data_IF_849368831606
#
_entry.id   IF_849368831606
#
_cell.length_a   1.000
_cell.length_b   1.000
_cell.length_c   1.000
_cell.angle_alpha   90.00
_cell.angle_beta   90.00
_cell.angle_gamma   90.00
#
_symmetry.space_group_name_H-M   'P 1'
#
loop_
_entity.id
_entity.type
_entity.pdbx_description
1 polymer ?
#
# COMPACT_ATOMS: atom_id res chain seq x y z
N UNK A 1 -4.40 -24.95 26.16
CA UNK A 1 -2.65 -24.84 26.69
C UNK A 1 -2.54 -24.01 25.17
N UNK A 2 -1.55 -22.74 26.30
CA UNK A 2 -0.74 -21.84 24.72
C UNK A 2 0.96 -21.75 24.77
N UNK A 3 0.93 -22.56 23.64
CA UNK A 3 2.55 -22.87 23.47
C UNK A 3 3.36 -21.66 23.56
N UNK A 4 5.04 -21.50 24.14
CA UNK A 4 5.98 -20.17 23.87
C UNK A 4 6.57 -21.21 23.30
N UNK A 5 6.68 -19.86 22.00
CA UNK A 5 8.07 -20.10 20.89
C UNK A 5 8.92 -19.63 21.26
N UNK A 6 10.43 -20.76 21.01
CA UNK A 6 12.01 -19.42 20.74
C UNK A 6 12.23 -19.87 19.84
N UNK A 7 12.58 -18.78 19.51
CA UNK A 7 13.55 -18.81 17.81
C UNK A 7 15.18 -17.85 17.93
N UNK A 8 15.89 -19.26 17.52
CA UNK A 8 17.50 -18.48 17.54
C UNK A 8 18.05 -18.81 16.03
N UNK A 9 18.50 -17.46 15.25
CA UNK A 9 19.28 -17.68 14.20
C UNK A 9 20.20 -17.30 14.17
N UNK A 10 21.87 -18.41 14.13
CA UNK A 10 23.32 -17.78 13.87
C UNK A 10 23.39 -16.68 13.06
N UNK A 11 24.29 -15.68 13.40
CA UNK A 11 24.05 -14.66 12.65
C UNK A 11 24.53 -14.53 10.94
N UNK A 12 25.03 -15.88 10.50
CA UNK A 12 25.41 -15.73 9.01
C UNK A 12 23.94 -16.02 8.25
N UNK A 13 22.81 -16.55 9.30
CA UNK A 13 21.80 -16.62 8.64
C UNK A 13 20.79 -15.30 8.96
N UNK A 14 20.96 -14.60 9.24
CA UNK A 14 20.37 -13.06 9.63
C UNK A 14 19.91 -12.63 8.52
N UNK A 15 19.04 -11.83 8.16
CA UNK A 15 19.00 -10.76 6.66
C UNK A 15 17.98 -11.27 5.95
N UNK A 16 18.26 -12.37 5.91
CA UNK A 16 17.35 -13.29 4.44
C UNK A 16 16.46 -14.27 4.45
N UNK A 17 15.18 -13.33 5.43
CA UNK A 17 14.04 -14.31 5.22
C UNK A 17 14.04 -15.21 6.40
N UNK A 18 14.81 -15.97 6.71
CA UNK A 18 14.88 -17.21 7.29
C UNK A 18 14.32 -17.14 8.22
N UNK A 19 13.77 -16.04 8.95
CA UNK A 19 13.38 -15.99 10.70
C UNK A 19 12.04 -16.09 10.27
N UNK A 20 11.40 -15.15 9.15
CA UNK A 20 10.25 -15.30 8.57
C UNK A 20 9.45 -16.41 8.13
N UNK A 21 10.66 -17.21 7.39
CA UNK A 21 10.22 -18.93 7.24
C UNK A 21 10.07 -19.91 8.30
N UNK A 22 11.24 -19.83 9.20
CA UNK A 22 10.77 -20.58 10.05
C UNK A 22 9.66 -20.07 10.98
N UNK A 23 9.15 -18.85 11.48
CA UNK A 23 8.44 -18.00 12.27
C UNK A 23 7.17 -19.23 11.87
N UNK A 24 6.92 -18.77 10.58
CA UNK A 24 5.39 -19.11 9.48
C UNK A 24 5.50 -20.66 9.20
N UNK A 25 6.34 -21.10 9.25
CA UNK A 25 6.87 -23.06 9.68
C UNK A 25 6.28 -23.21 10.75
N UNK A 26 6.72 -22.59 11.88
CA UNK A 26 6.21 -22.70 13.51
C UNK A 26 4.69 -22.86 13.91
N UNK A 27 4.71 -21.48 13.12
CA UNK A 27 3.19 -21.44 13.45
C UNK A 27 2.09 -22.38 12.61
N UNK A 28 2.65 -22.56 11.47
CA UNK A 28 2.01 -23.93 10.51
C UNK A 28 1.55 -24.97 11.49
N UNK A 29 2.97 -25.53 11.84
CA UNK A 29 2.84 -26.59 13.20
C UNK A 29 1.90 -26.49 14.01
N UNK A 30 1.90 -25.42 14.77
CA UNK A 30 1.28 -25.50 15.53
C UNK A 30 -0.30 -25.58 15.63
N UNK A 31 -0.49 -24.51 14.33
CA UNK A 31 -2.15 -24.96 14.20
C UNK A 31 -2.61 -26.74 13.56
N UNK A 32 -1.49 -27.14 12.84
CA UNK A 32 -1.77 -27.98 12.46
C UNK A 32 -1.92 -29.24 13.47
N UNK A 33 -1.45 -28.83 14.74
CA UNK A 33 -1.72 -29.60 16.07
C UNK A 33 -2.74 -29.24 16.66
N UNK A 34 -3.86 -27.61 16.20
CA UNK A 34 -4.91 -27.85 16.59
C UNK A 34 -4.64 -26.59 18.43
N UNK A 35 -3.69 -26.02 17.90
CA UNK A 35 -2.96 -24.83 18.81
C UNK A 35 -3.96 -23.62 18.03
N UNK A 36 -4.81 -22.85 19.07
CA UNK A 36 -5.48 -21.76 18.96
C UNK A 36 -4.74 -20.02 18.95
N UNK A 37 -3.85 -20.68 19.86
CA UNK A 37 -2.56 -19.71 20.01
C UNK A 37 -1.51 -19.73 20.09
N UNK A 38 -0.34 -18.86 19.90
CA UNK A 38 0.99 -19.10 20.79
C UNK A 38 1.45 -17.72 21.27
N UNK A 39 2.66 -18.11 21.86
CA UNK A 39 3.13 -16.92 22.82
C UNK A 39 4.67 -16.54 22.48
N UNK A 40 5.42 -15.51 23.07
CA UNK A 40 6.58 -15.28 22.91
C UNK A 40 7.12 -14.68 23.91
N UNK A 41 8.32 -14.80 24.71
CA UNK A 41 9.09 -13.48 25.15
C UNK A 41 9.96 -12.39 24.85
N UNK A 42 10.04 -11.78 24.49
CA UNK A 42 11.06 -10.69 23.44
C UNK A 42 11.63 -9.67 24.09
N UNK A 43 12.85 -9.18 24.51
CA UNK A 43 13.73 -8.07 24.65
C UNK A 43 13.12 -6.93 24.33
N UNK A 44 12.98 -5.88 24.82
CA UNK A 44 12.17 -4.69 23.86
C UNK A 44 13.27 -3.83 22.91
N UNK A 45 14.78 -4.08 23.07
CA UNK A 45 15.66 -3.83 21.94
C UNK A 45 16.02 -5.12 20.69
N UNK A 46 15.47 -5.89 21.16
CA UNK A 46 15.34 -7.10 19.92
C UNK A 46 14.98 -6.59 18.55
N UNK A 47 15.96 -6.72 17.71
CA UNK A 47 15.61 -6.24 16.04
C UNK A 47 14.16 -7.39 15.84
N UNK A 48 14.16 -8.64 16.32
CA UNK A 48 13.18 -9.21 16.03
C UNK A 48 11.77 -8.83 16.49
N UNK A 49 11.48 -7.64 17.51
CA UNK A 49 10.31 -7.90 17.79
C UNK A 49 9.15 -7.11 16.66
N UNK A 50 10.33 -6.71 15.32
CA UNK A 50 9.81 -5.81 14.27
C UNK A 50 8.89 -7.59 13.18
N UNK A 51 9.61 -8.37 13.02
CA UNK A 51 8.95 -10.00 12.76
C UNK A 51 8.11 -10.19 13.79
N UNK A 52 7.88 -10.46 14.54
CA UNK A 52 7.12 -10.36 15.38
C UNK A 52 5.96 -10.09 15.27
N UNK A 53 5.47 -9.00 15.27
CA UNK A 53 4.75 -7.83 15.08
C UNK A 53 4.08 -7.97 13.90
N UNK A 54 4.77 -8.08 12.52
CA UNK A 54 4.48 -8.78 11.14
C UNK A 54 3.63 -9.93 11.53
N UNK A 55 4.44 -10.68 11.95
CA UNK A 55 3.90 -12.14 12.26
C UNK A 55 2.26 -11.93 12.73
N UNK A 56 1.56 -11.68 13.49
CA UNK A 56 0.47 -10.50 14.16
C UNK A 56 0.90 -11.44 15.24
N UNK A 57 1.62 -10.98 16.02
CA UNK A 57 2.01 -11.02 17.58
C UNK A 57 1.75 -9.71 17.95
N UNK A 58 0.99 -9.56 18.95
CA UNK A 58 0.77 -8.44 19.90
C UNK A 58 1.44 -8.14 21.59
N UNK A 59 1.67 -7.41 22.01
CA UNK A 59 2.21 -6.88 23.29
C UNK A 59 0.88 -7.24 24.21
N UNK A 60 1.03 -8.32 25.06
CA UNK A 60 -0.12 -8.60 26.22
C UNK A 60 0.63 -7.86 27.56
N UNK A 61 2.00 -7.87 27.82
CA UNK A 61 2.39 -7.58 28.67
C UNK A 61 3.78 -7.03 28.75
N UNK A 62 4.05 -6.17 29.67
CA UNK A 62 5.61 -6.10 29.51
C UNK A 62 5.58 -6.30 31.09
N UNK A 63 6.70 -6.57 30.97
CA UNK A 63 7.85 -7.35 32.39
C UNK A 63 9.46 -7.13 32.19
N UNK A 64 9.64 -6.30 33.11
CA UNK A 64 10.84 -5.64 33.02
C UNK A 64 11.70 -5.25 31.90
N UNK A 65 12.63 -6.13 31.02
CA UNK A 65 13.56 -5.49 29.76
C UNK A 65 12.48 -6.30 28.64
N UNK A 66 11.64 -6.95 28.99
CA UNK A 66 10.83 -8.11 28.07
C UNK A 66 9.56 -7.67 27.62
N UNK A 67 9.13 -7.74 26.24
CA UNK A 67 7.83 -7.98 26.27
C UNK A 67 7.04 -9.53 26.19
N UNK A 68 5.89 -9.79 26.56
CA UNK A 68 5.25 -11.06 26.49
C UNK A 68 4.15 -10.32 25.46
N UNK A 69 4.53 -11.47 24.60
CA UNK A 69 3.96 -11.25 22.94
C UNK A 69 2.82 -12.53 22.60
N UNK A 70 1.39 -12.09 22.63
CA UNK A 70 0.24 -13.51 22.23
C UNK A 70 -0.37 -13.34 20.48
N UNK A 71 0.05 -13.99 19.72
CA UNK A 71 -0.74 -14.50 18.44
C UNK A 71 -1.67 -15.22 18.76
N UNK A 72 -2.69 -14.62 18.35
CA UNK A 72 -4.33 -15.78 18.37
C UNK A 72 -4.56 -16.13 16.70
N UNK A 73 -4.52 -17.69 16.75
CA UNK A 73 -4.41 -18.43 15.49
C UNK A 73 -5.84 -18.87 15.01
N UNK A 74 -6.56 -18.63 15.95
CA UNK A 74 -8.21 -19.18 15.54
C UNK A 74 -8.70 -18.68 14.09
N UNK A 75 -8.03 -17.39 13.36
CA UNK A 75 -8.16 -16.91 12.20
C UNK A 75 -7.79 -17.98 10.86
N UNK A 76 -7.87 -18.69 10.03
CA UNK A 76 -7.72 -18.95 8.72
C UNK A 76 -6.45 -18.02 8.08
N UNK A 77 -5.78 -18.80 7.69
CA UNK A 77 -4.26 -18.41 6.91
C UNK A 77 -5.46 -17.44 5.33
N UNK A 78 -5.75 -17.78 5.03
CA UNK A 78 -7.37 -17.31 4.25
C UNK A 78 -7.66 -15.71 4.33
N UNK A 79 -8.36 -15.97 6.04
CA UNK A 79 -9.11 -14.93 6.58
C UNK A 79 -8.00 -14.02 6.78
N UNK A 80 -6.24 -14.09 7.00
CA UNK A 80 -5.65 -13.05 7.07
C UNK A 80 -4.84 -12.51 5.84
N UNK A 81 -4.87 -13.44 4.79
CA UNK A 81 -4.69 -12.99 3.67
C UNK A 81 -5.64 -11.87 2.98
N UNK A 82 -6.79 -12.47 3.45
CA UNK A 82 -8.03 -11.28 3.00
C UNK A 82 -8.28 -10.04 3.50
N UNK A 83 -7.67 -9.64 4.73
CA UNK A 83 -7.59 -9.15 5.59
C UNK A 83 -6.92 -7.93 5.48
N UNK A 84 -5.27 -8.44 5.16
CA UNK A 84 -4.23 -7.96 4.36
C UNK A 84 -4.20 -7.45 2.84
N UNK A 85 -4.92 -8.16 2.16
CA UNK A 85 -5.42 -7.31 0.71
C UNK A 85 -5.88 -6.16 0.91
N UNK A 86 -7.46 -6.71 1.91
CA UNK A 86 -8.38 -5.52 1.90
C UNK A 86 -7.59 -4.23 2.80
N UNK A 87 -6.42 -4.65 3.27
CA UNK A 87 -5.69 -3.25 3.95
C UNK A 87 -5.05 -2.51 2.87
N UNK A 88 -4.34 -3.44 2.18
CA UNK A 88 -3.54 -2.47 1.03
C UNK A 88 -4.31 -1.97 0.16
N UNK A 89 -5.65 -2.64 -0.47
CA UNK A 89 -6.43 -2.04 -1.44
C UNK A 89 -7.08 -0.60 -0.89
N UNK A 90 -7.33 -0.17 0.94
CA UNK A 90 -7.68 0.70 1.27
C UNK A 90 -6.11 2.01 1.14
N UNK A 91 -5.33 1.28 1.46
CA UNK A 91 -3.87 2.23 1.41
C UNK A 91 -4.07 2.61 -0.02
N UNK A 92 -4.19 1.84 -1.07
CA UNK A 92 -4.35 2.87 -2.55
C UNK A 92 -4.92 3.28 -2.92
N UNK A 93 -6.40 3.10 -2.30
CA UNK A 93 -7.24 4.13 -2.74
C UNK A 93 -7.34 5.37 -2.05
N UNK A 94 -6.71 5.55 -0.99
CA UNK A 94 -6.46 6.52 -0.20
C UNK A 94 -5.39 7.36 -1.25
N UNK A 95 -4.24 6.40 -1.37
CA UNK A 95 -3.28 7.60 -2.47
C UNK A 95 -3.96 8.11 -3.75
N UNK A 96 -4.90 6.75 -4.44
CA UNK A 96 -5.41 7.78 -5.54
C UNK A 96 -6.34 9.24 -5.56
N UNK A 97 -7.51 9.01 -4.11
CA UNK A 97 -7.63 10.28 -3.34
C UNK A 97 -6.93 11.38 -3.43
N UNK A 98 -5.85 11.19 -2.66
CA UNK A 98 -4.41 12.02 -2.48
C UNK A 98 -4.34 12.27 -3.77
N UNK A 99 -3.90 12.00 -4.99
CA UNK A 99 -3.74 12.20 -6.31
C UNK A 99 -4.88 12.97 -6.52
N UNK A 100 -5.65 12.88 -6.82
CA UNK A 100 -7.24 13.48 -7.16
C UNK A 100 -7.26 15.04 -6.79
N UNK A 101 -7.30 14.90 -5.49
CA UNK A 101 -7.34 16.13 -4.83
C UNK A 101 -6.67 17.10 -4.41
N UNK A 102 -5.26 16.68 -4.81
CA UNK A 102 -3.91 17.26 -5.70
C UNK A 102 -4.17 18.76 -6.92
N UNK A 103 -4.94 17.83 -7.97
CA UNK A 103 -5.86 18.28 -8.95
C UNK A 103 -6.25 19.42 -8.70
N UNK A 104 -7.49 18.99 -7.82
CA UNK A 104 -8.43 19.86 -7.24
C UNK A 104 -8.51 21.17 -6.51
N UNK A 105 -7.13 20.77 -5.62
CA UNK A 105 -6.89 22.17 -5.06
C UNK A 105 -5.48 22.68 -5.58
N UNK A 106 -4.91 22.14 -6.72
CA UNK A 106 -3.78 22.77 -7.08
C UNK A 106 -2.59 23.17 -6.11
N UNK A 107 -3.13 21.49 -5.45
CA UNK A 107 -1.72 21.76 -4.71
C UNK A 107 -0.90 20.11 -4.68
N UNK A 108 0.59 19.98 -4.61
CA UNK A 108 1.00 19.09 -4.17
C UNK A 108 1.45 18.87 -2.91
N UNK A 109 0.49 17.67 -2.43
CA UNK A 109 0.69 17.11 -1.39
C UNK A 109 1.59 16.20 -0.98
N UNK A 110 2.79 15.62 -2.00
CA UNK A 110 3.41 15.06 -2.10
C UNK A 110 3.70 13.96 -3.43
N UNK A 111 3.72 14.49 -4.59
CA UNK A 111 3.91 13.48 -5.42
C UNK A 111 4.76 12.82 -5.66
N UNK A 112 6.09 13.21 -5.36
CA UNK A 112 7.21 12.52 -4.56
C UNK A 112 7.28 11.41 -4.08
N UNK A 113 6.46 11.23 -2.98
CA UNK A 113 6.06 9.86 -2.42
C UNK A 113 5.64 9.64 -3.02
N UNK A 114 4.05 9.92 -3.73
CA UNK A 114 2.97 8.54 -4.12
C UNK A 114 3.93 8.02 -5.51
N UNK A 115 4.51 8.59 -5.89
CA UNK A 115 5.45 8.43 -7.60
C UNK A 115 6.79 7.75 -7.40
N UNK A 116 6.87 6.38 -7.87
CA UNK A 116 7.95 5.67 -8.07
C UNK A 116 8.93 6.81 -8.65
N UNK A 117 10.16 6.89 -8.68
CA UNK A 117 11.33 8.19 -9.19
C UNK A 117 11.31 7.72 -10.81
N UNK A 118 11.23 6.18 -11.04
CA UNK A 118 10.96 6.26 -12.74
C UNK A 118 9.76 5.39 -13.14
N UNK A 119 8.68 6.23 -11.94
CA UNK A 119 7.02 5.80 -12.78
C UNK A 119 7.07 6.17 -13.93
N UNK A 120 5.77 5.95 -14.55
CA UNK A 120 5.47 6.22 -16.18
C UNK A 120 3.99 6.42 -16.05
N UNK A 121 3.68 7.98 -16.07
CA UNK A 121 2.43 8.43 -16.42
C UNK A 121 1.89 8.89 -17.70
N UNK A 122 0.97 8.11 -18.06
CA UNK A 122 0.20 8.01 -19.60
C UNK A 122 -1.11 8.99 -19.73
N UNK A 123 -1.49 10.38 -20.32
CA UNK A 123 -2.54 11.08 -20.64
C UNK A 123 -3.60 10.04 -21.19
N UNK A 124 -4.81 10.67 -21.00
CA UNK A 124 -5.85 9.49 -22.21
C UNK A 124 -5.36 9.87 -23.69
N UNK A 125 -5.20 11.09 -24.38
CA UNK A 125 -4.50 11.35 -25.84
C UNK A 125 -3.18 11.28 -25.45
N UNK A 126 -2.38 10.88 -25.04
CA UNK A 126 -1.30 10.24 -25.26
C UNK A 126 0.38 10.73 -24.76
N UNK A 127 0.27 12.04 -24.44
CA UNK A 127 1.36 12.43 -23.75
C UNK A 127 1.48 11.42 -22.74
N UNK A 128 3.28 11.57 -22.75
CA UNK A 128 3.83 10.40 -21.66
C UNK A 128 4.78 11.25 -20.92
N UNK A 129 4.92 10.94 -19.78
CA UNK A 129 5.71 11.32 -18.58
C UNK A 129 6.46 10.74 -17.47
N UNK A 130 7.69 10.37 -17.67
CA UNK A 130 8.90 9.90 -17.47
C UNK A 130 9.33 9.81 -15.96
N UNK A 131 9.23 9.55 -15.12
CA UNK A 131 9.70 9.98 -13.58
C UNK A 131 8.68 10.80 -12.35
N UNK A 132 8.83 10.65 -11.29
CA UNK A 132 8.15 11.35 -10.40
C UNK A 132 8.45 12.77 -10.39
N UNK A 133 9.49 13.25 -10.78
CA UNK A 133 10.26 14.72 -10.98
C UNK A 133 9.48 15.71 -12.33
N UNK A 134 9.24 14.66 -13.71
CA UNK A 134 8.49 14.83 -14.63
C UNK A 134 6.93 15.03 -14.52
N UNK A 135 6.37 14.44 -13.62
CA UNK A 135 5.15 14.49 -13.29
C UNK A 135 4.77 15.50 -12.77
N UNK A 136 5.89 15.72 -11.67
CA UNK A 136 5.29 16.98 -10.99
C UNK A 136 5.69 18.20 -11.88
N UNK A 137 6.64 18.32 -12.88
CA UNK A 137 6.49 19.21 -13.59
C UNK A 137 5.37 19.40 -14.50
N UNK A 138 4.59 18.70 -15.62
CA UNK A 138 3.62 18.64 -16.00
C UNK A 138 2.30 18.68 -14.87
N UNK A 139 2.20 18.70 -13.79
CA UNK A 139 1.18 19.06 -12.80
C UNK A 139 1.01 20.56 -12.49
N UNK A 140 2.44 21.41 -11.95
CA UNK A 140 2.45 22.73 -12.41
C UNK A 140 2.37 23.48 -13.57
N UNK A 141 2.54 22.67 -14.51
CA UNK A 141 2.49 23.53 -15.59
C UNK A 141 0.94 23.41 -16.14
N UNK A 142 0.39 22.25 -16.06
CA UNK A 142 -0.88 22.19 -16.38
C UNK A 142 -1.81 22.84 -15.35
N UNK A 143 -1.51 23.09 -14.39
CA UNK A 143 -2.44 23.91 -12.85
C UNK A 143 -2.62 25.29 -13.06
N UNK A 144 -1.04 25.93 -14.23
CA UNK A 144 -1.09 27.66 -14.61
C UNK A 144 -2.28 27.41 -15.93
N UNK A 145 -2.16 26.53 -16.17
CA UNK A 145 -3.46 26.80 -17.46
C UNK A 145 -4.86 26.63 -17.60
N UNK A 146 -5.11 25.67 -16.38
CA UNK A 146 -6.50 25.22 -16.19
C UNK A 146 -6.94 24.90 -14.84
N UNK A 147 -7.85 24.52 -14.52
CA UNK A 147 -8.62 24.05 -13.10
C UNK A 147 -9.35 22.78 -13.47
N UNK A 148 -8.91 22.27 -12.77
CA UNK A 148 -10.08 20.97 -12.02
C UNK A 148 -10.68 21.27 -11.30
N UNK A 149 -12.51 21.39 -11.76
CA UNK A 149 -13.36 21.33 -11.06
C UNK A 149 -13.89 20.23 -10.49
N UNK A 150 -13.77 18.90 -11.19
CA UNK A 150 -14.53 17.89 -10.35
C UNK A 150 -13.37 16.90 -11.30
N UNK A 151 -13.16 16.03 -9.95
CA UNK A 151 -12.27 14.09 -10.56
C UNK A 151 -13.43 13.47 -9.31
N UNK A 152 -14.73 13.10 -9.69
CA UNK A 152 -15.10 12.02 -8.54
C UNK A 152 -14.75 10.61 -8.98
N UNK A 153 -14.47 9.75 -7.85
CA UNK A 153 -14.23 8.76 -8.19
C UNK A 153 -15.22 7.68 -8.33
N UNK A 154 -15.88 6.75 -8.94
CA UNK A 154 -17.27 6.20 -9.11
C UNK A 154 -16.73 4.87 -8.52
N UNK A 155 -16.05 4.10 -8.60
CA UNK A 155 -15.34 2.75 -8.08
C UNK A 155 -14.08 2.67 -8.56
N UNK A 156 -13.65 1.54 -7.51
CA UNK A 156 -12.05 0.77 -7.83
C UNK A 156 -12.65 -0.64 -8.06
N UNK A 157 -11.13 -1.33 -8.71
CA UNK A 157 -11.66 -2.51 -8.79
C UNK A 157 -9.98 -3.04 -8.99
N UNK A 158 -9.76 -3.89 -7.83
CA UNK A 158 -8.06 -4.48 -7.46
C UNK A 158 -7.92 -5.81 -8.12
N UNK A 159 -6.70 -6.12 -8.69
CA UNK A 159 -6.16 -7.78 -8.71
C UNK A 159 -4.50 -7.47 -8.63
N UNK A 160 -4.41 -8.09 -7.39
CA UNK A 160 -2.79 -8.20 -7.48
C UNK A 160 -1.91 -7.23 -6.75
N UNK A 161 -1.34 -6.37 -7.81
CA UNK A 161 -0.60 -5.33 -8.05
C UNK A 161 -1.43 -3.79 -8.52
N UNK A 162 -2.73 -4.46 -9.18
CA UNK A 162 -3.06 -3.63 -9.94
C UNK A 162 -4.49 -2.56 -9.08
N UNK A 163 -4.61 -1.78 -9.86
CA UNK A 163 -5.91 -0.81 -9.55
C UNK A 163 -6.46 -0.19 -11.11
N UNK A 164 -7.98 -0.18 -11.35
CA UNK A 164 -8.20 0.73 -12.15
C UNK A 164 -9.40 1.37 -10.91
N UNK A 165 -9.09 2.51 -11.62
CA UNK A 165 -10.03 3.73 -10.99
C UNK A 165 -11.29 4.07 -11.85
N UNK A 166 -12.74 4.07 -11.98
CA UNK A 166 -13.66 5.04 -12.37
C UNK A 166 -13.50 6.08 -12.03
N UNK A 167 -13.96 7.32 -12.89
CA UNK A 167 -14.07 8.71 -12.85
C UNK A 167 -14.85 9.46 -13.54
N UNK A 168 -15.51 10.40 -13.18
CA UNK A 168 -15.51 11.32 -13.98
C UNK A 168 -14.86 12.77 -13.73
N UNK A 169 -14.40 13.40 -14.69
CA UNK A 169 -14.19 14.70 -15.12
C UNK A 169 -14.34 16.01 -15.48
N UNK A 170 -14.10 16.63 -15.15
CA UNK A 170 -14.42 18.30 -15.72
C UNK A 170 -13.48 19.56 -15.17
N UNK A 171 -12.86 20.12 -16.25
CA UNK A 171 -12.12 20.87 -15.95
C UNK A 171 -12.32 22.57 -17.43
N UNK A 172 -11.72 23.72 -16.29
CA UNK A 172 -11.98 24.80 -17.27
C UNK A 172 -10.46 25.28 -17.44
N UNK A 173 -10.15 25.63 -18.73
CA UNK A 173 -8.70 25.83 -19.28
C UNK A 173 -8.77 27.74 -19.33
N UNK A 174 -7.80 28.29 -19.08
CA UNK A 174 -8.00 29.81 -18.94
C UNK A 174 -7.99 30.93 -19.99
N UNK A 175 -8.48 29.74 -21.24
CA UNK A 175 -9.11 30.33 -22.57
C UNK A 175 -10.62 30.54 -22.36
N UNK A 176 -11.25 29.58 -21.52
CA UNK A 176 -12.51 29.22 -21.03
C UNK A 176 -12.94 28.13 -22.11
N UNK A 177 -12.13 27.11 -22.15
CA UNK A 177 -12.46 25.96 -22.95
C UNK A 177 -12.92 25.25 -22.05
N UNK A 178 -14.19 24.40 -21.49
CA UNK A 178 -14.38 23.61 -20.55
C UNK A 178 -14.43 21.83 -21.30
N UNK A 179 -13.96 21.06 -20.80
CA UNK A 179 -13.67 19.47 -20.80
C UNK A 179 -14.41 18.60 -20.10
N UNK A 180 -15.59 17.90 -20.19
CA UNK A 180 -16.15 17.11 -19.18
C UNK A 180 -16.46 15.99 -19.72
N UNK A 181 -15.51 14.31 -19.04
CA UNK A 181 -16.18 13.44 -20.04
C UNK A 181 -15.91 12.72 -18.28
N UNK A 182 -16.06 10.86 -18.78
CA UNK A 182 -15.82 10.21 -17.67
C UNK A 182 -14.70 9.42 -18.79
N UNK A 183 -13.79 8.67 -17.77
CA UNK A 183 -12.98 7.87 -17.35
C UNK A 183 -12.16 6.73 -16.91
N UNK A 184 -11.67 5.65 -17.14
CA UNK A 184 -10.85 5.02 -16.12
C UNK A 184 -9.14 5.83 -16.32
N UNK A 185 -8.59 5.31 -14.72
CA UNK A 185 -7.17 4.98 -15.11
C UNK A 185 -6.85 3.73 -14.52
N UNK A 186 -5.94 2.88 -15.15
CA UNK A 186 -4.96 1.64 -14.64
C UNK A 186 -3.87 2.37 -14.07
N UNK A 187 -3.46 1.60 -13.05
CA UNK A 187 -2.42 1.69 -12.04
C UNK A 187 -1.75 0.74 -11.48
N UNK A 188 -0.69 0.67 -11.54
CA UNK A 188 0.46 -0.39 -11.26
C UNK A 188 0.88 0.27 -9.59
N UNK A 189 0.96 -0.82 -8.99
CA UNK A 189 1.53 -0.39 -7.92
C UNK A 189 3.09 -1.53 -7.31
N UNK A 190 4.24 -0.43 -6.86
CA UNK A 190 5.57 -1.44 -6.74
C UNK A 190 5.45 -2.11 -5.48
N UNK A 191 6.43 -2.68 -4.65
CA UNK A 191 6.71 -3.58 -3.49
C UNK A 191 6.86 -2.28 -2.25
N UNK A 192 6.90 -0.93 -2.75
CA UNK A 192 7.11 0.20 -1.62
C UNK A 192 5.67 0.61 -1.22
N UNK A 193 5.06 0.27 -2.43
CA UNK A 193 3.25 1.07 -2.37
C UNK A 193 3.22 2.20 -2.95
N UNK A 194 4.01 2.59 -4.42
CA UNK A 194 4.41 3.51 -4.89
C UNK A 194 3.40 3.52 -6.18
N UNK A 195 3.28 4.06 -7.02
CA UNK A 195 2.77 3.97 -8.60
C UNK A 195 4.21 4.10 -9.33
N UNK A 196 3.68 2.79 -9.92
CA UNK A 196 4.87 2.68 -10.85
C UNK A 196 4.57 2.93 -12.03
N UNK A 197 3.34 2.77 -12.50
CA UNK A 197 2.28 3.09 -13.51
C UNK A 197 1.42 3.46 -13.60
N UNK A 198 0.71 4.30 -14.29
CA UNK A 198 -1.06 5.06 -14.82
C UNK A 198 -0.67 5.58 -15.94
N UNK A 199 -1.87 4.65 -16.53
CA UNK A 199 -2.40 5.15 -17.61
C UNK A 199 -3.79 5.95 -17.50
N UNK A 200 -4.18 6.95 -18.18
CA UNK A 200 -5.76 7.41 -18.35
C UNK A 200 -6.50 6.48 -19.72
N UNK A 201 -7.82 6.90 -19.93
CA UNK A 201 -8.33 6.61 -20.62
C UNK A 201 -9.76 7.09 -20.43
N UNK A 202 -9.95 8.29 -21.23
CA UNK A 202 -11.17 9.00 -21.55
C UNK A 202 -11.92 8.32 -22.62
N UNK A 203 -13.07 8.85 -22.12
CA UNK A 203 -14.84 7.92 -22.84
C UNK A 203 -15.14 9.23 -23.48
N UNK A 204 -15.29 9.70 -24.38
CA UNK A 204 -15.96 10.34 -25.18
C UNK A 204 -17.32 10.23 -25.77
#
# INVERSE_FOLDING_TARGET
DTPSLAISLLPGYRGWGNGTRLLGGLLRLLKENGYLRASLSVQKENPALRLYERAGFRILAERGTEYQMLRDMTRTVQQEDTDMEHTIEKQREAKIRQWFSMWLDKQDTGIADLFAPDAVYIESWGPEYHGSGKIKLWFDEWNSRGEVQRWDIRQYFHKGDQTVVEWSFRCVMTDGVIQSFDGISLIRWNEAGQICFLQEFGCN
#
